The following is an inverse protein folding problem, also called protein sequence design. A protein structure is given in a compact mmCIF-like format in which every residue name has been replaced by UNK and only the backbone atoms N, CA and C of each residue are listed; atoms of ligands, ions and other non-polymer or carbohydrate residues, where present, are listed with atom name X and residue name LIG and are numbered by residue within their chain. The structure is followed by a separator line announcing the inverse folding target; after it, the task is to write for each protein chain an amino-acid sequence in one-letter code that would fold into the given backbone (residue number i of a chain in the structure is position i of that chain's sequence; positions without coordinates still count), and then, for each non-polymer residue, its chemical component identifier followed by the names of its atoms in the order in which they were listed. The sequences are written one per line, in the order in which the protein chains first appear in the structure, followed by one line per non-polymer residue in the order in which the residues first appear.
data_IF_716014343924
#
_entry.id   IF_716014343924
#
_cell.length_a   1.000
_cell.length_b   1.000
_cell.length_c   1.000
_cell.angle_alpha   90.00
_cell.angle_beta   90.00
_cell.angle_gamma   90.00
#
_symmetry.space_group_name_H-M   'P 1'
#
loop_
_entity.id
_entity.type
_entity.pdbx_description
1 polymer ?
#
# COMPACT_ATOMS: atom_id res chain seq x y z
N UNK A 1 6.80 18.65 -8.13
CA UNK A 1 6.18 17.79 -9.56
C UNK A 1 7.12 17.00 -10.42
N UNK A 2 7.60 15.94 -10.61
CA UNK A 2 8.48 15.56 -11.19
C UNK A 2 7.49 15.95 -12.69
N UNK A 3 8.87 16.12 -13.88
CA UNK A 3 8.60 16.41 -14.89
C UNK A 3 8.08 15.65 -16.40
N UNK A 4 7.80 14.57 -15.92
CA UNK A 4 8.23 13.35 -16.44
C UNK A 4 6.49 13.44 -16.91
N UNK A 5 6.08 12.95 -18.33
CA UNK A 5 4.74 13.53 -18.98
C UNK A 5 3.80 12.01 -19.81
N UNK A 6 5.25 11.69 -20.27
CA UNK A 6 4.75 10.51 -21.39
C UNK A 6 5.02 9.09 -20.54
N UNK A 7 4.22 7.74 -21.09
CA UNK A 7 4.18 6.27 -20.62
C UNK A 7 5.63 5.95 -20.58
N UNK A 8 6.20 6.39 -21.81
CA UNK A 8 7.42 6.00 -22.18
C UNK A 8 8.77 6.25 -21.11
N UNK A 9 8.52 7.68 -20.75
CA UNK A 9 9.39 8.69 -19.71
C UNK A 9 9.59 8.04 -18.59
N UNK A 10 8.09 7.03 -17.99
CA UNK A 10 8.11 7.00 -17.10
C UNK A 10 8.72 5.03 -16.84
N UNK A 11 8.40 4.32 -17.85
CA UNK A 11 9.16 3.21 -18.82
C UNK A 11 10.88 3.05 -18.24
N UNK A 12 11.08 4.08 -18.47
CA UNK A 12 12.26 4.83 -18.99
C UNK A 12 12.80 4.76 -17.33
N UNK A 13 12.38 5.42 -16.38
CA UNK A 13 12.76 5.94 -15.18
C UNK A 13 12.71 4.41 -14.58
N UNK A 14 11.70 3.66 -14.55
CA UNK A 14 11.85 2.38 -14.10
C UNK A 14 12.65 1.57 -14.31
N UNK A 15 13.39 1.48 -16.13
CA UNK A 15 14.32 0.87 -15.85
C UNK A 15 15.82 0.95 -15.17
N UNK A 16 15.66 1.82 -15.60
CA UNK A 16 16.88 2.84 -14.73
C UNK A 16 17.03 2.43 -13.17
N UNK A 17 16.00 2.74 -12.50
CA UNK A 17 15.76 2.80 -11.20
C UNK A 17 15.90 1.27 -10.88
N UNK A 18 15.64 0.55 -11.03
CA UNK A 18 15.60 -1.06 -11.42
C UNK A 18 17.06 -1.87 -11.49
N UNK A 19 17.32 -1.22 -12.54
CA UNK A 19 18.88 -1.15 -12.87
C UNK A 19 20.19 -0.76 -12.14
N UNK A 20 20.19 0.20 -11.39
CA UNK A 20 20.54 0.87 -10.47
C UNK A 20 20.67 0.27 -9.11
N UNK A 21 19.34 0.02 -8.55
CA UNK A 21 18.78 -0.70 -7.05
C UNK A 21 19.84 -1.94 -7.56
N UNK A 22 20.02 -2.34 -8.61
CA UNK A 22 20.54 -3.68 -8.20
C UNK A 22 22.09 -3.79 -7.71
N UNK A 23 22.31 -2.36 -8.19
CA UNK A 23 23.99 -2.46 -8.59
C UNK A 23 24.63 -1.39 -6.92
N UNK A 24 23.49 -0.67 -6.35
CA UNK A 24 23.45 -0.16 -4.94
C UNK A 24 22.85 -0.36 -4.11
N UNK A 25 22.97 -1.60 -3.73
CA UNK A 25 22.11 -2.10 -2.00
C UNK A 25 22.16 -0.98 -1.26
N UNK A 26 22.58 -0.77 -0.86
CA UNK A 26 22.60 0.39 0.37
C UNK A 26 21.42 1.28 -0.05
N UNK A 27 21.19 1.81 -1.13
CA UNK A 27 20.11 2.93 -1.92
C UNK A 27 18.97 1.89 -1.74
N UNK A 28 18.84 0.65 -1.57
CA UNK A 28 17.27 0.14 -1.59
C UNK A 28 17.09 0.12 -0.29
N UNK A 29 18.31 -0.35 0.60
CA UNK A 29 18.11 -0.23 2.05
C UNK A 29 17.73 1.05 3.00
N UNK A 30 17.85 2.38 2.25
CA UNK A 30 17.54 3.62 2.76
C UNK A 30 16.53 4.02 2.56
N UNK A 31 15.95 3.57 1.21
CA UNK A 31 14.13 3.96 0.66
C UNK A 31 13.33 3.10 1.45
N UNK A 32 14.03 1.45 1.59
CA UNK A 32 13.31 0.39 2.57
C UNK A 32 13.40 0.87 4.26
N UNK A 33 14.26 2.08 4.59
CA UNK A 33 14.14 2.62 5.80
C UNK A 33 12.73 3.49 6.08
N UNK A 34 12.78 4.25 5.11
CA UNK A 34 12.18 5.44 5.21
C UNK A 34 10.65 4.97 4.76
N UNK A 35 10.39 3.98 4.16
CA UNK A 35 9.32 3.62 3.42
C UNK A 35 9.02 2.65 5.33
N UNK A 36 9.75 1.75 6.15
CA UNK A 36 9.83 1.11 7.15
C UNK A 36 8.88 2.37 8.03
N UNK A 37 9.86 3.27 7.89
CA UNK A 37 9.16 4.41 9.39
C UNK A 37 8.44 4.51 9.10
N UNK A 38 7.42 5.40 8.15
CA UNK A 38 6.18 5.77 7.67
C UNK A 38 5.07 4.15 8.00
N UNK A 39 5.60 3.42 8.10
CA UNK A 39 4.61 2.31 8.13
C UNK A 39 4.91 2.46 9.64
N UNK A 40 6.02 2.17 10.46
CA UNK A 40 5.64 1.89 11.90
C UNK A 40 4.81 3.09 12.06
N UNK A 41 4.71 4.20 11.89
CA UNK A 41 4.09 5.72 11.97
C UNK A 41 2.87 5.47 11.71
N UNK A 42 2.27 4.51 11.05
CA UNK A 42 0.80 4.39 11.32
C UNK A 42 0.06 3.70 12.72
N UNK A 43 0.89 3.43 13.35
CA UNK A 43 0.50 3.36 15.12
C UNK A 43 -0.56 2.47 15.04
N UNK A 44 -1.64 2.39 14.18
CA UNK A 44 -2.67 1.14 14.67
C UNK A 44 -2.44 0.28 13.75
N UNK A 45 -2.36 -1.11 15.05
CA UNK A 45 -2.08 -2.57 14.25
C UNK A 45 -2.98 -3.01 12.70
N UNK A 46 -4.42 -2.53 12.95
CA UNK A 46 -5.72 -3.11 12.31
C UNK A 46 -5.01 -1.94 11.03
N UNK A 47 -4.71 -0.86 10.28
CA UNK A 47 -4.50 -0.35 9.42
C UNK A 47 -3.36 -0.94 9.13
N UNK A 48 -2.19 -1.35 10.00
CA UNK A 48 -0.89 -1.81 9.17
C UNK A 48 -1.08 -2.80 8.95
N UNK A 49 -1.99 -3.83 9.22
CA UNK A 49 -2.30 -5.05 8.20
C UNK A 49 -3.10 -5.02 7.28
N UNK A 50 -4.25 -4.13 7.29
CA UNK A 50 -4.80 -3.80 6.40
C UNK A 50 -4.40 -3.07 4.94
N UNK A 51 -3.11 -2.36 5.36
CA UNK A 51 -1.93 -2.22 4.48
C UNK A 51 -1.15 -3.31 4.22
N UNK A 52 -0.53 -3.97 4.68
CA UNK A 52 0.37 -5.38 4.33
C UNK A 52 -0.51 -5.96 3.37
N UNK A 53 -2.08 -6.27 3.71
CA UNK A 53 -3.14 -6.98 3.13
C UNK A 53 -3.06 -6.40 1.32
N UNK A 54 -2.69 -5.32 1.15
CA UNK A 54 -2.31 -4.52 -0.30
C UNK A 54 -1.41 -5.17 -0.85
N UNK A 55 -0.42 -5.72 -0.33
CA UNK A 55 0.70 -6.20 -1.30
C UNK A 55 0.69 -7.32 -1.79
N UNK A 56 -0.66 -8.29 -1.37
CA UNK A 56 -0.74 -9.45 -1.96
C UNK A 56 -1.41 -9.33 -3.21
N UNK A 57 -1.68 -8.15 -4.02
CA UNK A 57 -2.03 -7.70 -5.10
C UNK A 57 -0.97 -7.65 -5.83
N UNK A 58 -1.05 -7.72 -7.17
CA UNK A 58 0.12 -7.87 -8.24
C UNK A 58 0.48 -5.92 -8.13
N UNK A 59 1.93 -5.94 -8.81
CA UNK A 59 2.00 -3.91 -8.93
C UNK A 59 1.23 -3.43 -9.60
N UNK A 60 0.35 -4.14 -11.01
CA UNK A 60 -0.26 -3.41 -11.91
C UNK A 60 -1.89 -3.50 -11.87
N UNK A 61 -2.27 -4.35 -10.62
CA UNK A 61 -3.48 -5.16 -10.27
C UNK A 61 -4.19 -3.18 -10.03
N UNK A 62 -5.73 -2.80 -10.72
CA UNK A 62 -5.98 -1.83 -9.55
C UNK A 62 -7.31 -2.92 -8.44
N UNK A 63 -6.71 -2.31 -7.56
CA UNK A 63 -7.47 -2.27 -6.53
C UNK A 63 -8.75 -1.92 -6.25
N UNK A 64 -9.44 -2.56 -6.34
CA UNK A 64 -10.90 -1.51 -5.63
C UNK A 64 -11.13 -1.69 -4.95
N UNK A 65 -11.88 -0.46 -4.06
CA UNK A 65 -11.90 -0.25 -2.75
C UNK A 65 -12.86 -0.77 -2.06
N UNK A 66 -14.10 -1.13 -2.91
CA UNK A 66 -15.30 -1.77 -2.09
C UNK A 66 -14.82 -3.08 -1.78
N UNK A 67 -14.12 -3.95 -2.53
CA UNK A 67 -13.50 -5.30 -2.79
C UNK A 67 -12.58 -5.21 -1.95
N UNK A 68 -11.37 -4.35 -1.45
CA UNK A 68 -10.69 -4.52 -0.76
C UNK A 68 -11.31 -4.40 0.55
N UNK A 69 -12.23 -3.73 0.93
CA UNK A 69 -12.96 -3.62 2.57
C UNK A 69 -13.58 -4.96 2.51
N UNK A 70 -14.39 -5.78 1.74
CA UNK A 70 -14.54 -7.29 1.87
C UNK A 70 -13.79 -7.74 2.27
N UNK A 71 -12.79 -7.88 1.51
CA UNK A 71 -11.54 -8.99 2.00
C UNK A 71 -10.96 -8.67 3.07
N UNK A 72 -11.16 -7.51 3.81
CA UNK A 72 -10.51 -7.14 5.39
C UNK A 72 -11.57 -8.01 5.98
N UNK A 73 -12.57 -7.57 6.05
CA UNK A 73 -13.88 -8.16 6.96
C UNK A 73 -13.81 -9.94 6.56
N UNK A 74 -13.64 -10.43 5.50
CA UNK A 74 -13.69 -11.88 5.13
C UNK A 74 -12.48 -12.19 5.63
N UNK A 75 -11.07 -11.53 6.15
CA UNK A 75 -10.05 -12.19 6.99
C UNK A 75 -10.46 -11.78 7.94
N UNK A 76 -10.73 -11.46 8.44
CA UNK A 76 -11.35 -10.80 10.30
C UNK A 76 -10.46 -10.12 10.53
N UNK A 77 -9.35 -9.08 9.79
CA UNK A 77 -8.79 -8.04 10.53
C UNK A 77 -9.88 -6.64 10.72
N UNK A 78 -10.71 -6.76 10.11
CA UNK A 78 -12.10 -5.65 10.56
C UNK A 78 -12.93 -6.22 10.65
N UNK A 79 -13.82 -6.14 12.17
CA UNK A 79 -15.10 -6.78 12.45
C UNK A 79 -15.87 -6.26 12.50
N UNK A 80 -16.07 -4.82 13.25
CA UNK A 80 -17.23 -3.72 13.18
C UNK A 80 -17.50 -4.55 14.92
N UNK A 81 -16.92 -4.83 15.98
CA UNK A 81 -17.85 -5.30 17.06
C UNK A 81 -18.32 -6.05 16.45
N UNK A 82 -19.03 -7.14 15.41
CA UNK A 82 -19.42 -8.13 14.80
C UNK A 82 -21.23 -7.78 13.99
N UNK A 83 -20.81 -6.19 13.99
CA UNK A 83 -21.94 -5.19 13.18
C UNK A 83 -20.93 -5.00 11.33
N UNK A 84 -21.34 -5.38 10.93
CA UNK A 84 -21.28 -5.27 9.33
C UNK A 84 -21.20 -4.26 8.53
N UNK A 85 -21.95 -3.03 8.97
CA UNK A 85 -22.18 -1.85 8.46
C UNK A 85 -20.90 -0.78 9.54
N UNK A 86 -20.93 -1.55 10.46
CA UNK A 86 -20.26 -0.71 11.23
C UNK A 86 -18.13 -1.11 10.58
N UNK A 87 -18.18 -2.11 10.19
CA UNK A 87 -17.12 -2.78 9.30
C UNK A 87 -16.56 -2.55 8.23
N UNK A 88 -17.48 -2.24 7.64
CA UNK A 88 -17.56 -1.13 6.32
C UNK A 88 -17.20 0.14 6.55
N UNK A 89 -17.73 0.43 7.17
CA UNK A 89 -17.15 2.23 7.65
C UNK A 89 -16.02 2.14 8.00
N UNK A 90 -15.56 1.12 9.33
CA UNK A 90 -14.06 1.49 9.38
C UNK A 90 -13.08 1.05 8.49
N UNK A 91 -13.74 0.03 7.36
CA UNK A 91 -12.82 -0.30 5.97
C UNK A 91 -12.55 0.65 5.27
N UNK A 92 -13.52 1.91 5.19
CA UNK A 92 -13.55 3.35 4.51
C UNK A 92 -12.80 4.11 5.15
N UNK A 93 -12.80 4.30 6.48
CA UNK A 93 -12.15 4.81 7.23
C UNK A 93 -10.35 5.00 7.09
N UNK A 94 -9.87 3.53 7.20
CA UNK A 94 -8.40 2.85 6.98
C UNK A 94 -8.24 3.32 5.24
N UNK A 95 -8.81 3.01 4.47
CA UNK A 95 -8.61 3.99 3.29
C UNK A 95 -8.47 5.21 2.92
N UNK A 96 -8.92 5.58 3.92
CA UNK A 96 -8.67 7.26 3.76
C UNK A 96 -7.29 8.15 4.59
N UNK A 97 -7.15 6.98 5.56
CA UNK A 97 -6.11 7.27 6.06
C UNK A 97 -4.92 6.91 5.20
N UNK A 98 -4.39 5.75 4.54
CA UNK A 98 -3.91 4.95 3.55
C UNK A 98 -3.73 5.58 1.89
N UNK A 99 -4.70 6.58 1.82
CA UNK A 99 -4.30 7.25 0.26
C UNK A 99 -4.66 8.59 0.59
#
# INVERSE_FOLDING_TARGET
MACKTSVHEWQYAIDVLNTNAANYPEVKDEILTILKISYDDLKDETVQQCFQYCALFSVDDKIYKDMLVEYWISEGIINGGGDRERAIHEGYNIIGILV
#
